data_IF_202059519608
#
_entry.id   IF_202059519608
#
_cell.length_a   1.000
_cell.length_b   1.000
_cell.length_c   1.000
_cell.angle_alpha   90.00
_cell.angle_beta   90.00
_cell.angle_gamma   90.00
#
_symmetry.space_group_name_H-M   'P 1'
#
loop_
_entity.id
_entity.type
_entity.pdbx_description
1 polymer ?
#
# COMPACT_ATOMS: atom_id res chain seq x y z
N UNK A 1 14.55 -17.53 12.41
CA UNK A 1 13.32 -17.75 12.87
C UNK A 1 13.00 -16.47 13.91
N UNK A 2 11.92 -15.68 13.30
CA UNK A 2 11.72 -14.73 14.15
C UNK A 2 10.59 -14.77 14.99
N UNK A 3 10.94 -15.02 16.46
CA UNK A 3 10.24 -15.54 17.53
C UNK A 3 10.35 -16.37 18.18
N UNK A 4 9.87 -16.01 19.70
CA UNK A 4 10.46 -17.06 21.09
C UNK A 4 10.70 -18.76 20.91
N UNK A 5 9.60 -19.14 20.31
CA UNK A 5 9.36 -20.39 19.90
C UNK A 5 9.73 -21.48 19.16
N UNK A 6 11.03 -21.41 18.46
CA UNK A 6 11.62 -22.15 17.06
C UNK A 6 12.63 -23.54 17.97
N UNK A 7 13.17 -22.99 18.77
CA UNK A 7 14.45 -23.68 18.94
C UNK A 7 14.26 -25.25 19.18
N UNK A 8 13.46 -26.13 19.75
CA UNK A 8 13.59 -26.98 20.57
C UNK A 8 12.67 -28.15 19.34
N UNK A 9 11.50 -27.95 18.95
CA UNK A 9 10.88 -28.71 17.49
C UNK A 9 11.94 -28.98 16.25
N UNK A 10 12.43 -27.60 16.28
CA UNK A 10 12.93 -27.03 14.48
C UNK A 10 14.56 -28.52 15.19
N UNK A 11 15.03 -28.21 16.12
CA UNK A 11 16.14 -28.98 16.68
C UNK A 11 16.00 -31.05 16.67
N UNK A 12 14.83 -31.18 17.31
CA UNK A 12 14.34 -32.80 16.91
C UNK A 12 14.33 -32.73 15.99
N UNK A 13 13.71 -32.00 14.96
CA UNK A 13 13.59 -31.86 13.38
C UNK A 13 14.78 -32.18 12.29
N UNK A 14 15.57 -31.24 12.67
CA UNK A 14 16.80 -31.18 12.21
C UNK A 14 17.68 -32.47 12.58
N UNK A 15 17.90 -33.06 13.65
CA UNK A 15 18.67 -34.04 14.25
C UNK A 15 17.53 -35.28 13.29
N UNK A 16 16.46 -35.58 13.53
CA UNK A 16 15.99 -36.52 12.91
C UNK A 16 16.43 -36.56 11.52
N UNK A 17 16.05 -35.71 10.86
CA UNK A 17 17.08 -35.56 9.14
C UNK A 17 17.98 -35.67 8.58
N UNK A 18 18.70 -35.21 9.25
CA UNK A 18 20.37 -35.22 8.75
C UNK A 18 21.17 -35.75 10.01
N UNK A 19 20.53 -36.01 11.41
CA UNK A 19 21.75 -36.63 12.13
C UNK A 19 22.79 -36.36 12.87
N UNK A 20 22.47 -34.49 12.55
CA UNK A 20 23.43 -33.24 12.69
C UNK A 20 22.64 -33.06 14.21
N UNK A 21 23.37 -31.84 15.24
CA UNK A 21 23.10 -31.45 15.85
C UNK A 21 23.54 -29.71 15.34
N UNK A 22 22.54 -28.64 15.93
CA UNK A 22 23.36 -27.34 15.21
C UNK A 22 23.02 -26.33 16.77
N UNK A 23 23.98 -25.60 16.77
CA UNK A 23 24.07 -24.63 18.07
C UNK A 23 22.77 -23.43 17.70
N UNK A 24 21.74 -23.18 18.51
CA UNK A 24 21.23 -21.97 19.06
C UNK A 24 21.85 -21.02 19.38
N UNK A 25 22.11 -19.94 18.41
CA UNK A 25 22.80 -18.72 19.18
C UNK A 25 21.79 -17.53 19.20
N UNK A 26 21.53 -17.17 20.66
CA UNK A 26 21.03 -15.98 20.99
C UNK A 26 20.64 -14.93 19.82
N UNK A 27 20.34 -14.54 19.33
CA UNK A 27 20.51 -13.42 18.33
C UNK A 27 19.52 -11.87 18.25
N UNK A 28 19.59 -11.01 19.55
CA UNK A 28 18.90 -10.21 19.31
C UNK A 28 18.68 -8.50 18.13
N UNK A 29 17.90 -8.99 17.29
CA UNK A 29 18.13 -8.22 15.73
C UNK A 29 17.32 -7.43 16.48
N UNK A 30 17.15 -6.10 16.00
CA UNK A 30 16.04 -5.34 15.23
C UNK A 30 14.79 -5.82 14.50
N UNK A 31 13.72 -6.08 14.81
CA UNK A 31 12.32 -6.56 13.94
C UNK A 31 12.81 -5.60 12.73
N UNK A 32 13.49 -6.08 11.97
CA UNK A 32 13.55 -5.11 10.61
C UNK A 32 12.82 -5.97 9.32
N UNK A 33 11.77 -5.62 8.68
CA UNK A 33 11.06 -5.86 7.95
C UNK A 33 11.79 -5.57 6.09
N UNK A 34 12.38 -6.56 5.78
CA UNK A 34 12.49 -6.28 4.18
C UNK A 34 12.27 -6.00 2.94
N UNK A 35 10.64 -6.29 3.73
CA UNK A 35 9.41 -5.64 2.51
C UNK A 35 9.42 -4.23 2.74
N UNK A 36 9.22 -3.83 4.25
CA UNK A 36 9.06 -2.37 4.23
C UNK A 36 10.06 -1.61 4.23
N UNK A 37 11.43 -2.49 4.38
CA UNK A 37 12.62 -1.29 3.82
C UNK A 37 12.18 -1.24 2.26
N UNK A 38 11.79 -1.90 1.39
CA UNK A 38 11.78 -1.63 0.20
C UNK A 38 10.53 -0.51 -0.55
N UNK A 39 9.48 -0.58 0.66
CA UNK A 39 8.56 1.07 0.65
C UNK A 39 9.54 2.18 0.98
N UNK A 40 10.46 1.72 1.90
CA UNK A 40 10.79 3.46 2.08
C UNK A 40 11.57 3.76 1.17
N UNK A 41 12.62 2.49 1.11
CA UNK A 41 13.64 3.03 -0.72
C UNK A 41 13.09 3.56 -1.93
N UNK A 42 11.74 3.01 -2.29
CA UNK A 42 10.60 3.17 -3.37
C UNK A 42 10.63 4.93 -3.07
N UNK A 43 10.04 4.97 -1.67
CA UNK A 43 9.82 6.80 -1.66
C UNK A 43 10.85 7.27 -1.01
N UNK A 44 12.25 7.18 -1.69
CA UNK A 44 13.65 7.78 -1.36
C UNK A 44 13.90 7.87 -0.06
N UNK A 45 13.08 7.29 0.59
CA UNK A 45 13.57 7.60 2.69
C UNK A 45 14.63 6.55 2.43
N UNK A 46 15.72 6.97 3.72
CA UNK A 46 16.85 6.00 4.34
C UNK A 46 16.56 5.44 5.35
N UNK A 47 16.05 3.86 5.58
CA UNK A 47 15.77 3.62 6.87
C UNK A 47 16.98 3.52 7.73
N UNK A 48 17.02 4.21 9.08
CA UNK A 48 17.91 3.88 10.34
C UNK A 48 18.56 2.59 10.59
N UNK A 49 17.81 1.58 10.23
CA UNK A 49 17.84 0.20 9.71
C UNK A 49 19.26 -0.01 8.68
N UNK A 50 19.43 0.20 8.13
CA UNK A 50 19.81 0.03 6.89
C UNK A 50 21.58 0.65 7.13
N UNK A 51 22.34 -0.18 6.75
CA UNK A 51 23.72 0.83 6.11
C UNK A 51 24.30 1.74 5.21
N UNK A 52 24.88 2.75 5.67
CA UNK A 52 24.96 3.85 5.14
C UNK A 52 25.59 3.46 3.24
N UNK A 53 26.69 2.43 3.47
CA UNK A 53 27.12 1.97 2.35
C UNK A 53 26.36 0.83 1.91
N UNK A 54 25.22 0.25 2.20
CA UNK A 54 24.50 -0.53 1.74
C UNK A 54 23.15 0.28 0.81
N UNK A 55 23.03 1.44 1.89
CA UNK A 55 21.82 2.37 1.33
C UNK A 55 22.60 2.98 -0.71
N UNK A 56 23.77 3.68 -0.33
CA UNK A 56 24.67 4.11 -1.37
C UNK A 56 24.28 3.49 -2.58
N UNK A 57 25.10 2.36 -2.02
CA UNK A 57 24.70 0.90 -3.29
C UNK A 57 23.99 0.93 -4.21
N UNK A 58 22.60 0.20 -3.21
CA UNK A 58 21.15 0.49 -3.52
C UNK A 58 20.48 1.95 -4.58
N UNK A 59 21.25 3.12 -4.10
CA UNK A 59 20.49 4.11 -4.63
C UNK A 59 21.12 3.77 -5.77
N UNK A 60 22.77 3.90 -6.08
CA UNK A 60 23.69 4.63 -6.87
C UNK A 60 23.44 3.61 -8.60
N UNK A 61 22.82 1.90 -8.01
CA UNK A 61 22.34 0.75 -8.34
C UNK A 61 21.13 1.01 -9.19
N UNK A 62 20.04 2.02 -8.65
CA UNK A 62 18.46 2.58 -8.39
C UNK A 62 17.54 0.80 -8.27
N UNK A 63 18.47 0.21 -7.23
CA UNK A 63 17.57 -1.32 -6.32
C UNK A 63 16.26 -0.54 -6.10
N UNK A 64 15.32 -1.37 -5.99
CA UNK A 64 13.83 -1.60 -5.36
C UNK A 64 13.40 0.04 -5.88
N UNK A 65 13.44 0.67 -7.11
CA UNK A 65 12.87 1.88 -7.49
C UNK A 65 12.09 1.42 -8.44
N UNK A 66 10.95 1.94 -8.63
CA UNK A 66 10.31 1.90 -9.91
C UNK A 66 10.31 3.37 -10.71
N UNK A 67 9.97 3.21 -11.67
CA UNK A 67 10.06 4.49 -13.17
C UNK A 67 8.86 5.38 -12.18
N UNK A 68 7.60 4.93 -12.25
CA UNK A 68 6.43 5.51 -12.30
C UNK A 68 6.15 6.26 -11.21
N UNK A 69 7.35 6.16 -9.40
CA UNK A 69 6.59 6.15 -8.52
C UNK A 69 7.18 7.99 -7.99
N UNK A 70 8.32 8.49 -8.43
CA UNK A 70 9.02 9.32 -7.68
C UNK A 70 8.32 10.21 -8.84
N UNK A 71 7.88 10.64 -10.21
CA UNK A 71 7.30 10.91 -10.98
C UNK A 71 5.47 11.77 -10.60
N UNK A 72 5.37 10.13 -10.02
CA UNK A 72 4.15 10.60 -9.42
C UNK A 72 3.41 11.49 -8.46
N UNK A 73 5.01 11.01 -7.37
CA UNK A 73 4.84 11.80 -6.34
C UNK A 73 5.23 13.17 -6.22
N UNK A 74 5.80 13.60 -7.39
CA UNK A 74 6.12 15.05 -7.38
C UNK A 74 4.96 15.83 -7.65
N UNK A 75 3.47 15.51 -8.50
CA UNK A 75 2.50 15.87 -7.94
C UNK A 75 1.52 15.83 -7.30
N UNK A 76 2.33 15.06 -5.81
CA UNK A 76 1.79 15.27 -4.61
C UNK A 76 2.16 16.87 -3.78
N UNK A 77 1.24 17.10 -2.73
CA UNK A 77 1.97 18.11 -2.01
C UNK A 77 2.57 16.98 -0.90
N UNK A 78 3.43 17.37 -0.25
CA UNK A 78 4.47 16.99 1.42
C UNK A 78 3.55 15.97 1.93
N UNK A 79 2.61 16.50 2.25
CA UNK A 79 1.93 16.40 3.30
C UNK A 79 0.87 14.72 3.05
N UNK A 80 0.52 15.13 1.56
CA UNK A 80 -0.06 13.79 0.52
C UNK A 80 1.06 12.59 0.66
N UNK A 81 2.17 13.07 0.24
CA UNK A 81 3.30 12.18 0.18
C UNK A 81 3.71 10.76 1.28
N UNK A 82 3.23 11.92 2.69
CA UNK A 82 3.51 11.35 3.54
C UNK A 82 2.34 10.32 3.92
N UNK A 83 1.22 10.78 3.50
CA UNK A 83 -0.15 9.90 3.34
C UNK A 83 0.08 8.98 2.59
N UNK A 84 0.62 8.72 1.24
CA UNK A 84 0.46 7.82 -0.01
C UNK A 84 1.67 7.04 0.74
N UNK A 85 2.83 7.22 1.33
CA UNK A 85 4.04 6.45 1.84
C UNK A 85 3.20 5.27 3.07
N UNK A 86 2.31 6.44 4.11
CA UNK A 86 1.63 5.00 5.15
C UNK A 86 0.93 4.09 4.47
N UNK A 87 -0.08 4.49 3.33
CA UNK A 87 -1.29 3.62 2.91
C UNK A 87 -0.04 2.43 1.86
N UNK A 88 0.88 3.18 1.21
CA UNK A 88 2.12 2.10 0.75
C UNK A 88 1.79 0.83 1.52
N UNK A 89 3.11 1.43 2.66
CA UNK A 89 3.59 0.79 3.95
C UNK A 89 2.52 -0.37 4.79
N UNK A 90 1.03 0.05 4.55
CA UNK A 90 -0.06 -0.51 5.20
C UNK A 90 -0.91 -1.87 3.96
N UNK A 91 -0.86 -1.20 2.82
CA UNK A 91 -0.68 -2.13 1.59
C UNK A 91 0.01 -3.56 1.48
N UNK A 92 1.30 -3.20 1.44
CA UNK A 92 2.35 -4.15 1.06
C UNK A 92 2.74 -4.73 2.49
N UNK A 93 2.42 -4.34 3.49
CA UNK A 93 2.40 -5.47 4.90
C UNK A 93 1.59 -6.12 4.68
N UNK A 94 0.39 -5.90 4.28
CA UNK A 94 -0.68 -6.82 4.10
C UNK A 94 -0.72 -7.91 2.76
N UNK A 95 -0.45 -7.23 1.94
CA UNK A 95 -0.34 -7.86 0.81
C UNK A 95 -0.03 -9.23 0.40
N UNK A 96 0.76 -9.64 1.07
CA UNK A 96 1.63 -11.47 1.11
C UNK A 96 0.96 -12.18 1.54
N UNK A 97 0.30 -11.62 2.78
CA UNK A 97 -0.41 -12.95 3.40
C UNK A 97 -1.78 -12.81 3.07
N UNK A 98 -2.41 -11.76 2.26
CA UNK A 98 -3.60 -11.67 1.51
C UNK A 98 -3.55 -12.23 0.02
N UNK A 99 -2.40 -13.50 -0.38
CA UNK A 99 -2.19 -13.69 -1.97
C UNK A 99 -2.01 -12.65 -2.60
N UNK A 100 -1.64 -10.99 -2.21
CA UNK A 100 -1.36 -10.29 -3.13
C UNK A 100 0.07 -10.04 -3.63
N UNK A 101 0.21 -9.49 -5.18
CA UNK A 101 1.88 -8.97 -5.27
C UNK A 101 1.96 -7.80 -4.54
N UNK A 102 3.41 -8.02 -3.76
CA UNK A 102 3.89 -6.63 -3.07
C UNK A 102 4.19 -5.30 -4.05
N UNK A 103 4.52 -5.68 -5.31
CA UNK A 103 4.94 -4.88 -6.31
C UNK A 103 3.45 -4.04 -6.78
N UNK A 104 2.27 -4.92 -6.91
CA UNK A 104 0.82 -3.87 -7.50
C UNK A 104 0.57 -3.47 -6.85
N UNK A 105 0.99 -4.16 -5.10
CA UNK A 105 0.35 -3.00 -3.95
C UNK A 105 0.88 -2.21 -3.86
N UNK A 106 2.43 -1.66 -3.64
CA UNK A 106 3.53 -0.63 -3.75
C UNK A 106 2.82 0.06 -5.02
N UNK A 107 2.74 -0.15 -6.31
CA UNK A 107 2.27 0.65 -7.25
C UNK A 107 0.77 1.37 -7.32
N UNK A 108 -0.08 0.48 -6.85
CA UNK A 108 -1.27 1.04 -6.77
C UNK A 108 -1.48 1.65 -5.56
N UNK A 109 -0.92 1.91 -4.41
CA UNK A 109 -0.80 2.44 -2.90
C UNK A 109 -0.17 3.69 -3.56
N UNK A 110 1.08 3.38 -3.96
CA UNK A 110 1.64 4.98 -4.33
C UNK A 110 1.09 5.88 -5.55
N UNK A 111 0.85 5.57 -6.46
CA UNK A 111 -0.28 6.06 -7.27
C UNK A 111 -1.39 6.78 -7.00
N UNK A 112 -2.35 5.96 -5.47
CA UNK A 112 -3.83 6.26 -5.93
C UNK A 112 -4.19 8.05 -6.01
N UNK A 113 -3.53 8.58 -5.32
CA UNK A 113 -3.71 10.21 -5.41
C UNK A 113 -2.71 10.79 -6.41
N UNK A 114 -2.18 10.48 -6.97
CA UNK A 114 -1.54 11.28 -7.86
C UNK A 114 -2.37 12.27 -8.86
N UNK A 115 -3.59 12.17 -9.28
CA UNK A 115 -4.23 12.91 -9.71
C UNK A 115 -5.18 13.95 -9.20
N UNK A 116 -4.70 14.25 -7.21
CA UNK A 116 -5.25 14.86 -6.41
C UNK A 116 -5.36 16.60 -6.72
N UNK A 117 -4.28 16.73 -7.35
CA UNK A 117 -3.86 18.01 -7.16
C UNK A 117 -3.87 18.92 -8.33
N UNK A 118 -4.01 17.74 -9.73
CA UNK A 118 -3.99 17.84 -10.92
C UNK A 118 -5.37 18.83 -11.18
N UNK A 119 -5.14 19.95 -11.82
CA UNK A 119 -6.83 20.76 -12.34
C UNK A 119 -6.82 19.51 -13.62
N UNK A 120 -7.85 19.68 -14.00
CA UNK A 120 -8.66 19.26 -15.34
C UNK A 120 -8.23 19.66 -16.49
N UNK A 121 -7.63 21.12 -16.57
CA UNK A 121 -6.98 22.42 -17.59
C UNK A 121 -5.52 21.85 -17.56
N UNK A 122 -5.02 20.49 -17.06
CA UNK A 122 -3.53 20.58 -16.88
C UNK A 122 -3.36 19.86 -18.27
N UNK A 123 -2.18 20.09 -19.22
CA UNK A 123 -1.54 19.48 -19.93
C UNK A 123 -1.16 18.14 -20.02
N UNK A 124 -1.28 17.81 -18.63
CA UNK A 124 -1.04 15.65 -18.40
C UNK A 124 -2.39 15.59 -18.97
N UNK A 125 -3.59 16.30 -18.55
CA UNK A 125 -5.09 15.40 -18.69
C UNK A 125 -5.57 16.17 -20.32
N UNK A 126 -4.86 16.54 -21.09
CA UNK A 126 -5.32 16.86 -22.60
C UNK A 126 -6.54 16.20 -23.30
N UNK A 127 -5.93 14.91 -23.33
CA UNK A 127 -6.72 14.01 -24.02
C UNK A 127 -8.22 13.28 -22.89
N UNK A 128 -7.90 13.45 -21.44
CA UNK A 128 -8.55 12.74 -20.38
C UNK A 128 -10.09 13.36 -20.61
N UNK A 129 -10.92 12.54 -21.25
CA UNK A 129 -12.42 12.11 -20.88
C UNK A 129 -12.70 12.09 -19.60
N UNK A 130 -13.65 13.42 -18.36
CA UNK A 130 -13.97 12.64 -17.16
C UNK A 130 -15.39 11.93 -17.73
N UNK A 131 -15.55 11.03 -16.61
CA UNK A 131 -16.88 10.44 -16.54
C UNK A 131 -17.88 11.06 -16.15
N UNK A 132 -19.20 10.79 -16.59
CA UNK A 132 -20.50 11.83 -16.42
C UNK A 132 -20.99 11.32 -14.74
N UNK A 133 -21.19 12.67 -14.40
CA UNK A 133 -22.06 12.93 -12.92
C UNK A 133 -21.13 11.86 -11.90
N UNK A 134 -19.82 12.32 -12.01
CA UNK A 134 -19.02 12.41 -10.75
C UNK A 134 -18.42 13.55 -9.95
N UNK A 135 -18.85 13.25 -8.47
CA UNK A 135 -18.74 14.10 -7.81
C UNK A 135 -17.23 14.82 -7.90
N UNK A 136 -17.03 15.87 -8.07
CA UNK A 136 -15.43 16.65 -7.58
C UNK A 136 -14.63 15.75 -6.48
N UNK A 137 -15.16 15.52 -5.72
CA UNK A 137 -14.00 15.29 -4.96
C UNK A 137 -13.70 13.66 -5.07
N UNK A 138 -13.81 13.17 -5.97
CA UNK A 138 -13.63 11.72 -6.31
C UNK A 138 -13.02 11.79 -7.69
N UNK A 139 -13.20 13.09 -8.35
CA UNK A 139 -12.93 12.83 -9.93
C UNK A 139 -11.04 12.32 -9.77
N UNK A 140 -10.16 12.79 -8.50
CA UNK A 140 -9.29 12.28 -8.38
C UNK A 140 -8.41 11.26 -8.66
N UNK A 141 -9.62 10.01 -8.48
CA UNK A 141 -9.20 8.46 -8.87
C UNK A 141 -8.98 7.99 -10.07
N UNK A 142 -9.99 9.05 -11.25
CA UNK A 142 -10.16 8.72 -12.69
C UNK A 142 -9.12 9.61 -12.94
N UNK A 143 -8.66 10.54 -13.07
CA UNK A 143 -7.65 11.23 -13.25
C UNK A 143 -6.35 10.42 -12.49
N UNK A 144 -6.11 10.20 -11.65
CA UNK A 144 -4.99 9.24 -11.36
C UNK A 144 -4.71 8.28 -12.11
N UNK A 145 -5.73 7.49 -12.06
CA UNK A 145 -5.93 6.16 -13.08
C UNK A 145 -5.43 6.59 -14.74
N UNK A 146 -5.43 7.75 -15.13
CA UNK A 146 -5.17 8.28 -16.52
C UNK A 146 -4.04 8.35 -16.56
N UNK A 147 -3.48 9.59 -15.02
CA UNK A 147 -1.95 9.69 -15.08
C UNK A 147 -0.90 8.76 -15.43
N UNK A 148 -1.20 7.41 -14.72
CA UNK A 148 -0.89 6.20 -14.10
C UNK A 148 -0.30 5.35 -15.34
N UNK A 149 -1.71 5.71 -16.09
CA UNK A 149 -1.26 4.90 -18.01
C UNK A 149 -0.68 5.82 -18.55
N UNK A 150 -0.83 6.55 -18.83
CA UNK A 150 0.00 7.95 -19.95
C UNK A 150 0.72 8.75 -19.43
N UNK A 151 0.72 9.08 -18.46
CA UNK A 151 2.07 9.52 -17.88
C UNK A 151 3.26 8.70 -17.12
N UNK A 152 2.72 7.57 -16.98
CA UNK A 152 3.52 6.85 -15.83
C UNK A 152 4.23 5.16 -16.15
N UNK A 153 3.23 5.26 -17.22
CA UNK A 153 3.41 3.54 -18.21
C UNK A 153 3.07 2.38 -17.25
N UNK A 154 1.98 2.78 -16.97
CA UNK A 154 1.18 1.73 -15.99
C UNK A 154 0.26 0.63 -17.12
N UNK A 155 0.74 -0.53 -17.31
CA UNK A 155 -0.34 -1.37 -18.09
C UNK A 155 -0.95 -2.30 -17.44
N UNK A 156 -0.34 -2.46 -15.96
CA UNK A 156 -1.58 -3.45 -15.40
C UNK A 156 -3.14 -2.85 -15.13
N UNK A 157 -3.86 -3.73 -15.72
CA UNK A 157 -5.41 -3.15 -15.39
C UNK A 157 -5.56 -3.43 -13.72
N UNK A 158 -5.12 -4.08 -13.57
CA UNK A 158 -5.30 -4.88 -11.67
C UNK A 158 -5.08 -3.32 -10.97
N UNK A 159 -3.31 -3.12 -11.38
CA UNK A 159 -3.54 -1.39 -10.73
C UNK A 159 -4.38 -0.33 -10.97
N UNK A 160 -4.68 0.11 -12.59
CA UNK A 160 -5.11 0.81 -12.28
C UNK A 160 -7.08 1.02 -11.82
N UNK A 161 -7.28 -0.04 -12.02
CA UNK A 161 -8.66 -0.61 -11.43
C UNK A 161 -8.10 0.04 -9.77
N UNK A 162 -7.36 -0.62 -9.53
CA UNK A 162 -7.27 -0.52 -7.79
C UNK A 162 -7.13 1.23 -7.26
N UNK A 163 -6.43 2.13 -8.46
CA UNK A 163 -6.46 3.78 -8.07
C UNK A 163 -7.30 4.06 -9.00
N UNK A 164 -8.61 3.54 -10.04
CA UNK A 164 -9.26 4.18 -10.16
C UNK A 164 -10.52 4.25 -9.30
N UNK A 165 -10.56 3.27 -8.63
CA UNK A 165 -11.71 3.03 -7.40
C UNK A 165 -11.39 3.34 -6.14
N UNK A 166 -10.60 3.47 -5.59
CA UNK A 166 -9.97 3.74 -4.43
C UNK A 166 -10.53 4.55 -3.11
N UNK A 167 -11.05 5.71 -3.95
CA UNK A 167 -12.04 6.55 -3.32
C UNK A 167 -13.63 5.77 -2.64
N UNK A 168 -13.96 5.32 -4.47
CA UNK A 168 -15.64 5.27 -4.24
C UNK A 168 -16.05 3.44 -4.27
N UNK A 169 -15.17 3.11 -4.29
CA UNK A 169 -15.19 1.61 -4.38
C UNK A 169 -15.94 1.27 -5.83
N UNK A 170 -16.06 -0.01 -5.99
CA UNK A 170 -16.98 -0.54 -7.12
C UNK A 170 -17.41 -1.68 -6.84
N UNK A 171 -18.57 -2.28 -7.38
CA UNK A 171 -18.99 -3.59 -7.11
C UNK A 171 -18.11 -4.80 -7.84
N UNK A 172 -17.65 -5.59 -7.38
CA UNK A 172 -16.20 -6.72 -8.02
C UNK A 172 -15.01 -6.55 -7.90
N UNK A 173 -15.08 -5.63 -6.35
CA UNK A 173 -13.32 -4.96 -6.29
C UNK A 173 -12.58 -6.39 -6.27
N UNK A 174 -11.20 -6.16 -7.20
CA UNK A 174 -10.22 -7.01 -6.66
C UNK A 174 -9.79 -7.48 -5.33
N UNK A 175 -9.24 -8.09 -5.15
CA UNK A 175 -8.06 -8.15 -3.91
C UNK A 175 -7.58 -6.56 -3.35
N UNK A 176 -6.72 -6.66 -4.63
CA UNK A 176 -5.46 -5.45 -4.79
C UNK A 176 -6.64 -4.43 -4.54
N UNK A 177 -7.86 -4.04 -5.55
CA UNK A 177 -8.80 -2.68 -5.23
C UNK A 177 -8.91 -2.65 -3.80
N UNK A 178 -9.63 -3.77 -3.05
CA UNK A 178 -9.74 -3.88 -1.86
C UNK A 178 -9.19 -3.37 -0.77
N UNK A 179 -7.62 -3.83 -0.98
CA UNK A 179 -6.16 -3.77 -0.42
C UNK A 179 -6.18 -2.21 0.01
N UNK A 180 -6.20 -1.77 -1.71
CA UNK A 180 -5.75 -0.07 -1.45
C UNK A 180 -6.60 0.52 -0.85
N UNK A 181 -8.13 0.71 -1.21
CA UNK A 181 -9.49 0.75 -0.80
C UNK A 181 -9.20 1.11 0.32
N UNK A 182 -9.06 0.06 1.86
CA UNK A 182 -8.95 -0.42 3.21
C UNK A 182 -7.70 0.46 3.33
N UNK A 183 -6.40 0.32 2.69
CA UNK A 183 -5.43 1.23 3.35
C UNK A 183 -5.76 2.24 3.00
N UNK A 184 -6.33 3.33 2.07
CA UNK A 184 -6.32 4.77 2.39
C UNK A 184 -7.37 4.85 3.31
N UNK A 185 -8.16 4.14 3.60
CA UNK A 185 -8.96 4.33 5.33
C UNK A 185 -8.52 4.45 5.92
N UNK A 186 -7.88 3.46 6.05
CA UNK A 186 -6.75 2.80 7.80
C UNK A 186 -5.81 2.90 7.83
N UNK A 187 -4.92 3.53 7.30
CA UNK A 187 -3.68 4.04 7.59
C UNK A 187 -3.56 4.85 8.96
N UNK A 188 -2.51 4.71 9.64
CA UNK A 188 -1.54 5.09 10.83
C UNK A 188 -2.31 6.53 11.29
N UNK A 189 -2.33 7.56 9.59
CA UNK A 189 -2.55 8.90 10.46
C UNK A 189 -3.98 9.07 10.12
N UNK A 190 -4.98 7.96 10.02
CA UNK A 190 -6.30 8.23 10.50
C UNK A 190 -6.69 7.96 11.79
N UNK A 191 -7.81 8.53 12.06
CA UNK A 191 -8.28 8.65 13.30
C UNK A 191 -9.96 8.82 13.42
N UNK A 192 -10.50 7.94 13.75
CA UNK A 192 -12.60 7.94 13.65
C UNK A 192 -13.04 7.04 14.64
N UNK A 193 -14.24 7.48 15.15
CA UNK A 193 -14.87 5.56 15.84
C UNK A 193 -14.50 4.64 15.11
N UNK A 194 -14.40 3.82 15.89
CA UNK A 194 -14.33 2.31 15.29
C UNK A 194 -13.12 1.72 14.49
N UNK A 195 -11.76 3.19 13.87
CA UNK A 195 -11.14 2.62 13.10
C UNK A 195 -10.05 0.84 13.67
N UNK A 196 -10.10 1.06 14.82
CA UNK A 196 -9.52 -0.18 15.65
C UNK A 196 -9.75 -1.38 15.17
N UNK A 197 -11.08 -1.46 15.28
CA UNK A 197 -11.83 -2.36 15.21
C UNK A 197 -11.68 -2.84 13.29
N UNK A 198 -11.49 -2.11 12.45
CA UNK A 198 -11.75 -1.90 11.09
C UNK A 198 -9.71 -2.33 10.97
N UNK A 199 -9.13 -1.97 11.75
CA UNK A 199 -7.64 -2.61 11.72
C UNK A 199 -7.85 -3.91 12.16
N UNK A 200 -8.48 -4.01 12.92
CA UNK A 200 -7.99 -5.74 13.50
C UNK A 200 -8.69 -6.44 12.21
N UNK A 201 -10.44 -6.23 11.71
CA UNK A 201 -10.31 -7.17 11.03
C UNK A 201 -9.52 -6.94 9.19
N UNK A 202 -9.14 -5.93 8.96
CA UNK A 202 -7.77 -5.78 7.98
C UNK A 202 -6.48 -6.95 8.00
N UNK A 203 -6.31 -7.03 9.55
CA UNK A 203 -5.29 -7.77 9.10
C UNK A 203 -5.11 -9.27 8.94
N UNK A 204 -7.21 -9.55 9.10
CA UNK A 204 -7.36 -11.47 9.13
C UNK A 204 -8.29 -11.31 7.90
N UNK A 205 -9.10 -10.18 7.40
CA UNK A 205 -10.21 -10.58 6.24
C UNK A 205 -10.65 -9.49 5.77
N UNK A 206 -10.05 -9.18 4.59
CA UNK A 206 -10.25 -7.92 3.53
C UNK A 206 -12.13 -7.77 3.14
N UNK A 207 -12.23 -8.89 3.13
CA UNK A 207 -13.71 -8.66 2.26
C UNK A 207 -14.93 -8.34 3.72
N UNK A 208 -14.74 -9.01 4.78
CA UNK A 208 -15.12 -8.57 5.87
C UNK A 208 -15.07 -7.12 6.77
N UNK A 209 -13.77 -6.85 6.32
CA UNK A 209 -13.24 -5.26 6.77
C UNK A 209 -13.62 -4.49 5.75
N UNK A 210 -13.75 -4.81 4.27
CA UNK A 210 -14.73 -3.64 3.47
C UNK A 210 -16.03 -3.54 3.48
N UNK A 211 -16.83 -4.64 3.97
CA UNK A 211 -18.49 -5.12 4.37
C UNK A 211 -18.43 -3.58 6.01
N UNK A 212 -17.89 -4.30 6.64
CA UNK A 212 -18.30 -3.32 7.93
C UNK A 212 -17.85 -1.61 7.51
N UNK A 213 -16.76 -1.29 6.54
CA UNK A 213 -16.02 -0.26 6.36
C UNK A 213 -17.29 0.67 5.50
N UNK A 214 -17.83 0.18 4.43
CA UNK A 214 -18.81 0.45 3.81
C UNK A 214 -20.24 0.78 4.41
N UNK A 215 -20.65 -0.20 5.60
CA UNK A 215 -21.80 -0.21 6.59
C UNK A 215 -21.53 1.11 7.32
N UNK A 216 -20.69 1.09 7.93
CA UNK A 216 -20.20 2.40 9.00
C UNK A 216 -20.42 3.51 8.16
N UNK A 217 -19.79 3.39 6.96
CA UNK A 217 -20.28 4.76 6.30
C UNK A 217 -21.71 4.95 5.64
N UNK A 218 -22.22 3.92 5.44
CA UNK A 218 -23.70 4.41 4.66
C UNK A 218 -24.30 4.32 6.35
N UNK A 219 -24.06 4.52 7.28
CA UNK A 219 -25.13 4.88 8.40
C UNK A 219 -24.40 6.33 8.84
N UNK A 220 -23.10 6.52 8.78
CA UNK A 220 -23.02 7.90 8.90
C UNK A 220 -23.28 9.18 7.97
N UNK A 221 -23.21 8.63 6.87
CA UNK A 221 -24.15 8.98 5.52
C UNK A 221 -25.73 9.62 6.55
N UNK A 222 -26.36 8.45 6.67
CA UNK A 222 -28.01 8.49 6.52
C UNK A 222 -28.39 9.54 7.91
N UNK A 223 -27.13 9.46 8.85
CA UNK A 223 -27.37 10.61 10.71
C UNK A 223 -27.02 11.69 9.75
N UNK A 224 -26.25 11.76 8.65
CA UNK A 224 -26.10 13.04 8.51
C UNK A 224 -26.72 13.61 7.60
N UNK A 225 -27.91 13.22 6.90
CA UNK A 225 -29.05 13.86 6.32
C UNK A 225 -30.35 14.07 7.47
N UNK A 226 -30.12 13.86 8.27
CA UNK A 226 -31.30 14.21 9.37
C UNK A 226 -30.62 15.53 10.05
#
# INVERSE_FOLDING_TARGET
GRGEKAPQALHEKFRARYGKDFQVVPFMGEAVSSRLLRVDLAFGKCPASLDGKVYDYIRTGRLYTHAAIAPALALEKETRREHSYRVARMAVGRAASAGISEEKALLASALHDCGKYVPLTSPLLEDFTPPDNVPPPVMHQYTGAYLARHCFGIEDEEVLDAIRYHTSGKAGMTPLGMLVYLSDLLEEGRDFKGIDRLRALFRTDLEVCLYHSLKDQLDYLKQSEK
#
